data_IF_298938781319
#
_entry.id   IF_298938781319
#
_cell.length_a   1.000
_cell.length_b   1.000
_cell.length_c   1.000
_cell.angle_alpha   90.00
_cell.angle_beta   90.00
_cell.angle_gamma   90.00
#
_symmetry.space_group_name_H-M   'P 1'
#
loop_
_entity.id
_entity.type
_entity.pdbx_description
1 polymer ?
#
# COMPACT_ATOMS: atom_id res chain seq x y z
N UNK A 1 -30.72 -3.34 24.00
CA UNK A 1 -31.19 -4.18 23.00
C UNK A 1 -31.92 -5.32 23.06
N UNK A 2 -32.62 -5.68 22.45
CA UNK A 2 -32.80 -7.10 22.16
C UNK A 2 -32.28 -7.61 21.54
N UNK A 3 -32.35 -9.42 21.38
CA UNK A 3 -31.60 -10.28 20.91
C UNK A 3 -31.58 -10.40 19.37
N UNK A 4 -33.13 -10.13 18.97
CA UNK A 4 -33.73 -9.81 17.83
C UNK A 4 -33.71 -8.69 17.08
N UNK A 5 -33.48 -7.56 17.65
CA UNK A 5 -33.23 -6.46 17.06
C UNK A 5 -31.23 -6.26 16.93
N UNK A 6 -30.85 -6.91 17.46
CA UNK A 6 -29.54 -7.01 17.11
C UNK A 6 -29.32 -8.00 16.30
N UNK A 7 -29.92 -9.06 15.94
CA UNK A 7 -29.43 -9.76 14.80
C UNK A 7 -30.11 -8.95 13.51
N UNK A 8 -30.76 -8.45 13.74
CA UNK A 8 -31.51 -7.55 12.47
C UNK A 8 -30.40 -6.52 12.20
N UNK A 9 -29.88 -6.00 12.58
CA UNK A 9 -28.77 -5.10 12.71
C UNK A 9 -27.34 -6.00 12.09
N UNK A 10 -27.49 -7.05 12.68
CA UNK A 10 -26.23 -7.97 11.96
C UNK A 10 -26.48 -8.02 10.58
N UNK A 11 -27.63 -8.77 10.54
CA UNK A 11 -28.14 -8.78 9.01
C UNK A 11 -27.68 -7.98 7.92
N UNK A 12 -28.62 -6.54 8.17
CA UNK A 12 -28.30 -5.81 7.59
C UNK A 12 -26.96 -5.22 7.24
N UNK A 13 -25.92 -5.33 7.99
CA UNK A 13 -24.74 -4.89 8.01
C UNK A 13 -23.94 -5.95 7.32
N UNK A 14 -24.28 -7.03 7.12
CA UNK A 14 -23.46 -8.47 7.09
C UNK A 14 -22.17 -8.60 8.29
N UNK A 15 -22.47 -7.93 9.36
CA UNK A 15 -21.87 -8.56 10.43
C UNK A 15 -22.13 -10.35 10.81
N UNK A 16 -20.82 -10.85 10.96
CA UNK A 16 -21.04 -12.01 11.29
C UNK A 16 -20.20 -12.42 12.98
N UNK A 17 -20.80 -12.62 13.84
CA UNK A 17 -20.45 -13.23 15.07
C UNK A 17 -21.04 -13.14 16.22
N UNK A 18 -20.77 -13.75 17.23
CA UNK A 18 -21.63 -13.40 18.34
C UNK A 18 -21.00 -13.55 19.65
N UNK A 19 -19.80 -13.19 19.77
CA UNK A 19 -19.17 -12.36 20.64
C UNK A 19 -19.17 -11.59 21.40
N UNK A 20 -19.56 -11.42 22.65
CA UNK A 20 -19.95 -10.66 23.74
C UNK A 20 -19.70 -8.85 23.50
N UNK A 21 -18.10 -9.15 23.48
CA UNK A 21 -17.55 -7.81 22.84
C UNK A 21 -18.04 -6.91 21.98
N UNK A 22 -18.19 -7.58 20.68
CA UNK A 22 -19.30 -7.18 19.39
C UNK A 22 -20.41 -7.00 19.71
N UNK A 23 -21.13 -7.91 19.88
CA UNK A 23 -22.78 -7.23 20.50
C UNK A 23 -22.29 -6.21 21.35
N UNK A 24 -21.73 -6.03 22.08
CA UNK A 24 -21.69 -4.59 23.01
C UNK A 24 -21.57 -3.47 22.14
N UNK A 25 -20.42 -3.40 21.62
CA UNK A 25 -19.99 -2.38 20.56
C UNK A 25 -21.13 -2.16 19.86
N UNK A 26 -21.91 -2.77 18.81
CA UNK A 26 -22.80 -2.74 18.00
C UNK A 26 -24.28 -2.00 19.26
N UNK A 27 -24.67 -2.67 20.36
CA UNK A 27 -25.59 -2.26 21.11
C UNK A 27 -25.34 -0.57 21.60
N UNK A 28 -24.40 -0.43 22.29
CA UNK A 28 -23.36 1.07 22.04
C UNK A 28 -23.60 2.54 21.21
N UNK A 29 -23.40 1.75 19.47
CA UNK A 29 -23.67 2.16 18.59
C UNK A 29 -25.25 2.62 18.02
N UNK A 30 -25.76 1.78 18.65
CA UNK A 30 -27.37 1.99 18.33
C UNK A 30 -27.76 2.64 19.29
N UNK A 31 -27.64 2.80 20.30
CA UNK A 31 -27.77 3.59 21.85
C UNK A 31 -27.10 5.16 21.28
N UNK A 32 -26.08 5.22 20.74
CA UNK A 32 -25.81 6.44 20.23
C UNK A 32 -25.60 7.34 19.17
N UNK A 33 -26.66 6.44 18.48
CA UNK A 33 -26.60 7.08 16.86
C UNK A 33 -27.95 7.75 16.99
N UNK A 34 -29.30 7.91 17.79
CA UNK A 34 -29.74 9.44 18.17
C UNK A 34 -29.37 10.69 18.40
N UNK A 35 -28.14 10.23 18.85
CA UNK A 35 -27.31 11.54 19.31
C UNK A 35 -26.47 12.11 18.50
N UNK A 36 -25.75 13.79 18.92
CA UNK A 36 -25.06 14.14 18.03
C UNK A 36 -23.37 14.27 18.86
N UNK A 37 -22.97 13.24 19.82
CA UNK A 37 -22.40 13.20 20.55
C UNK A 37 -20.96 12.61 19.62
N UNK A 38 -20.13 12.93 19.97
CA UNK A 38 -18.72 12.29 18.88
C UNK A 38 -18.21 11.54 19.81
N UNK A 39 -18.21 10.04 18.93
CA UNK A 39 -17.88 8.40 19.25
C UNK A 39 -16.38 8.66 19.17
N UNK A 40 -15.45 7.82 20.17
CA UNK A 40 -13.93 7.24 19.55
C UNK A 40 -14.34 5.70 19.62
N UNK A 41 -14.03 5.16 18.57
CA UNK A 41 -13.85 3.20 18.18
C UNK A 41 -12.76 2.82 17.93
N UNK A 42 -12.21 2.08 19.01
CA UNK A 42 -10.67 1.34 19.80
C UNK A 42 -10.83 0.39 19.12
N UNK A 43 -9.84 -0.13 18.42
CA UNK A 43 -9.81 -1.45 17.88
C UNK A 43 -8.33 -1.81 17.13
N UNK A 44 -7.71 -3.06 17.15
CA UNK A 44 -6.64 -3.14 16.39
C UNK A 44 -6.92 -2.79 14.66
N UNK A 45 -6.08 -3.10 13.86
CA UNK A 45 -5.69 -2.64 12.91
C UNK A 45 -6.62 -4.33 12.22
N UNK A 46 -7.64 -3.89 11.07
CA UNK A 46 -8.33 -4.99 10.20
C UNK A 46 -9.32 -5.71 10.87
N UNK A 47 -9.61 -5.13 12.32
CA UNK A 47 -10.86 -5.99 13.07
C UNK A 47 -12.39 -5.33 12.71
N UNK A 48 -12.66 -4.42 11.92
CA UNK A 48 -13.30 -4.14 11.03
C UNK A 48 -14.51 -2.98 11.74
N UNK A 49 -13.33 -1.73 11.99
CA UNK A 49 -14.18 -0.28 12.80
C UNK A 49 -15.02 0.46 11.60
N UNK A 50 -14.50 -0.04 10.25
CA UNK A 50 -15.47 0.95 8.99
C UNK A 50 -16.87 0.49 9.58
N UNK A 51 -17.61 -0.46 10.63
CA UNK A 51 -18.92 -0.63 10.34
C UNK A 51 -19.87 -0.45 11.46
N UNK A 52 -19.36 -0.23 12.43
CA UNK A 52 -19.81 1.01 13.30
C UNK A 52 -19.91 2.17 13.09
N UNK A 53 -19.20 2.96 12.16
CA UNK A 53 -19.71 4.41 11.76
C UNK A 53 -20.81 4.46 10.94
N UNK A 54 -21.28 3.29 10.04
CA UNK A 54 -22.15 3.05 9.15
C UNK A 54 -23.34 2.77 10.11
N UNK A 55 -23.34 1.96 10.98
CA UNK A 55 -24.95 1.74 11.99
C UNK A 55 -25.14 2.99 12.67
N UNK A 56 -24.12 3.93 13.05
CA UNK A 56 -24.13 4.94 14.09
C UNK A 56 -24.92 6.14 12.67
N UNK A 57 -24.59 6.28 11.38
CA UNK A 57 -25.02 7.48 10.78
C UNK A 57 -26.22 7.26 10.11
N UNK A 58 -26.45 5.53 9.37
CA UNK A 58 -27.90 5.09 9.49
C UNK A 58 -29.03 5.22 10.26
N UNK A 59 -28.54 5.14 11.41
CA UNK A 59 -29.53 5.11 12.61
C UNK A 59 -30.09 6.15 13.39
N UNK A 60 -29.06 7.20 12.78
CA UNK A 60 -29.43 9.05 13.20
C UNK A 60 -30.50 9.39 12.22
N UNK A 61 -30.13 10.89 13.22
CA UNK A 61 -30.99 11.98 12.23
C UNK A 61 -30.89 12.40 11.03
N UNK A 62 -28.98 12.33 11.02
CA UNK A 62 -29.04 12.49 9.53
C UNK A 62 -28.28 11.55 8.48
N UNK A 63 -29.79 10.42 8.55
CA UNK A 63 -29.31 9.12 7.73
C UNK A 63 -29.74 9.83 6.53
N UNK A 64 -30.09 10.93 5.94
CA UNK A 64 -30.36 11.00 4.67
C UNK A 64 -28.84 12.02 3.87
N UNK A 65 -28.89 12.84 4.85
CA UNK A 65 -27.51 13.81 4.97
C UNK A 65 -25.83 12.90 4.24
N UNK A 66 -25.16 13.58 4.11
CA UNK A 66 -23.71 13.06 3.59
C UNK A 66 -22.76 12.01 4.29
N UNK A 67 -22.21 10.90 4.11
CA UNK A 67 -21.65 10.16 5.08
C UNK A 67 -20.24 10.33 4.53
N UNK A 68 -19.18 10.52 4.70
CA UNK A 68 -17.54 10.32 4.46
C UNK A 68 -17.14 9.87 5.10
N UNK A 69 -16.10 9.17 4.68
CA UNK A 69 -14.85 8.17 5.59
C UNK A 69 -14.02 8.43 5.21
N UNK A 70 -13.06 9.15 5.92
CA UNK A 70 -11.51 9.64 5.52
C UNK A 70 -10.38 8.56 6.36
N UNK A 71 -9.90 8.29 5.91
CA UNK A 71 -8.65 7.77 6.34
C UNK A 71 -7.40 8.42 6.77
N UNK A 72 -7.00 9.16 7.70
CA UNK A 72 -6.14 10.15 7.81
C UNK A 72 -4.88 9.57 7.72
N UNK A 73 -4.25 8.37 7.64
CA UNK A 73 -3.01 7.63 7.85
C UNK A 73 -2.62 7.48 6.11
N UNK A 74 -3.65 7.87 5.48
CA UNK A 74 -3.39 7.31 3.60
C UNK A 74 -3.07 8.99 3.58
N UNK A 75 -3.38 10.02 3.71
CA UNK A 75 -3.23 11.20 3.04
C UNK A 75 -2.15 11.93 3.40
N UNK A 76 -0.95 12.32 2.79
CA UNK A 76 -0.16 12.37 3.02
C UNK A 76 0.17 14.36 3.94
N UNK A 77 0.61 14.48 4.96
CA UNK A 77 0.76 15.39 6.28
C UNK A 77 1.00 16.64 5.43
N UNK A 78 1.47 16.72 4.55
CA UNK A 78 1.75 18.52 3.38
C UNK A 78 0.43 18.57 3.02
N UNK A 79 -0.64 17.77 2.37
CA UNK A 79 -2.42 18.05 1.90
C UNK A 79 -3.25 17.53 2.78
N UNK A 80 -2.92 16.83 4.21
CA UNK A 80 -4.35 17.01 5.01
C UNK A 80 -4.92 17.85 5.24
N UNK A 81 -4.59 18.87 5.63
CA UNK A 81 -4.90 20.38 6.29
C UNK A 81 -6.01 20.65 4.98
N UNK A 82 -5.41 20.59 4.00
CA UNK A 82 -6.30 21.00 2.32
C UNK A 82 -7.21 20.11 2.15
N UNK A 83 -7.01 19.12 2.47
CA UNK A 83 -8.63 17.86 2.67
C UNK A 83 -9.18 18.40 3.22
N UNK A 84 -8.90 18.09 4.29
CA UNK A 84 -10.13 18.50 5.05
C UNK A 84 -10.86 19.91 5.78
N UNK A 85 -9.87 20.84 5.29
CA UNK A 85 -10.48 22.03 5.32
C UNK A 85 -10.61 22.93 4.62
N UNK A 86 -10.42 22.42 2.94
CA UNK A 86 -10.54 22.90 2.19
C UNK A 86 -8.69 23.81 2.10
N UNK A 87 -8.78 24.74 0.31
CA UNK A 87 -7.58 25.91 0.71
C UNK A 87 -8.70 26.60 -0.40
N UNK A 88 -8.07 27.81 -0.61
CA UNK A 88 -8.13 29.13 -1.23
C UNK A 88 -7.20 29.38 -2.65
N UNK A 89 -7.52 29.67 -3.92
CA UNK A 89 -6.79 29.51 -4.90
C UNK A 89 -5.32 30.03 -4.82
N UNK A 90 -4.52 29.41 -4.85
CA UNK A 90 -3.22 30.18 -5.11
C UNK A 90 -2.33 29.62 -3.37
N UNK A 91 -2.95 29.26 -2.73
CA UNK A 91 -1.99 29.21 -1.09
C UNK A 91 -1.58 28.32 -0.62
N UNK A 92 -0.76 27.18 -1.89
CA UNK A 92 0.18 26.78 -2.15
C UNK A 92 0.56 26.07 -3.74
N UNK A 93 1.85 26.19 -3.92
CA UNK A 93 2.46 25.37 -5.15
C UNK A 93 1.56 24.22 -5.95
N UNK A 94 0.13 24.30 -6.68
CA UNK A 94 -0.35 23.71 -7.28
C UNK A 94 -1.62 23.87 -6.73
N UNK A 95 -2.17 25.08 -5.98
CA UNK A 95 -3.41 25.81 -5.73
C UNK A 95 -3.91 26.13 -6.97
N UNK A 96 -4.66 25.45 -7.92
CA UNK A 96 -4.80 26.30 -9.20
C UNK A 96 -6.50 26.46 -8.84
N UNK A 97 -7.10 25.80 -7.92
CA UNK A 97 -8.42 26.15 -8.14
C UNK A 97 -9.00 25.92 -6.61
N UNK A 98 -10.41 26.41 -6.21
CA UNK A 98 -10.40 26.59 -4.78
C UNK A 98 -11.19 25.04 -4.02
N UNK A 99 -10.89 24.71 -3.02
CA UNK A 99 -11.20 23.22 -2.11
C UNK A 99 -12.50 24.01 -1.38
N UNK A 100 -13.46 23.20 -1.40
CA UNK A 100 -14.29 23.44 -0.10
C UNK A 100 -13.82 22.82 1.19
N UNK A 101 -12.75 21.83 1.25
CA UNK A 101 -12.49 20.69 2.03
C UNK A 101 -13.79 19.50 2.16
N UNK A 102 -13.39 18.39 3.41
CA UNK A 102 -14.18 17.65 3.65
C UNK A 102 -15.56 17.81 4.69
N UNK A 103 -15.44 18.99 5.36
CA UNK A 103 -15.81 19.79 6.89
C UNK A 103 -16.77 20.45 5.99
N UNK A 104 -16.95 21.65 4.94
CA UNK A 104 -17.64 22.08 4.30
C UNK A 104 -18.40 21.37 3.40
N UNK A 105 -18.10 20.06 2.37
CA UNK A 105 -18.78 19.46 2.02
C UNK A 105 -19.83 18.29 2.59
N UNK A 106 -19.40 18.01 3.61
CA UNK A 106 -20.00 17.11 4.94
C UNK A 106 -21.06 17.87 6.05
N UNK A 107 -21.08 19.30 5.56
CA UNK A 107 -22.07 19.88 6.08
C UNK A 107 -23.63 19.38 6.10
N UNK A 108 -23.70 19.65 7.65
CA UNK A 108 -25.49 18.84 8.20
C UNK A 108 -24.72 17.00 7.98
N UNK A 109 -23.96 16.33 7.52
CA UNK A 109 -24.11 15.34 7.50
C UNK A 109 -23.09 14.41 9.17
N UNK A 110 -21.88 13.34 8.63
CA UNK A 110 -21.37 12.48 9.50
C UNK A 110 -20.10 12.87 8.83
N UNK A 111 -18.90 12.44 9.34
CA UNK A 111 -17.61 12.39 9.05
C UNK A 111 -17.35 11.12 9.78
N UNK A 112 -16.73 10.23 9.47
CA UNK A 112 -15.92 9.10 9.49
C UNK A 112 -14.35 9.20 9.53
N UNK A 113 -13.69 9.71 10.83
CA UNK A 113 -11.83 9.55 10.62
C UNK A 113 -11.41 8.29 10.83
N UNK A 114 -10.95 8.00 10.17
CA UNK A 114 -10.06 6.64 10.86
C UNK A 114 -8.86 6.86 10.96
N UNK A 115 -7.68 5.93 11.36
CA UNK A 115 -6.29 6.44 11.91
C UNK A 115 -6.68 8.02 12.45
N UNK A 116 -7.65 8.44 13.69
CA UNK A 116 -7.46 9.76 13.55
C UNK A 116 -5.81 10.25 14.61
N UNK A 117 -5.24 8.81 15.36
CA UNK A 117 -3.83 8.75 15.69
C UNK A 117 -3.29 9.42 14.98
N UNK A 118 -2.97 9.51 13.70
CA UNK A 118 -1.82 9.42 12.90
C UNK A 118 -2.11 10.80 11.79
N UNK A 119 -2.54 11.81 12.45
CA UNK A 119 -3.10 13.34 12.35
C UNK A 119 -1.79 13.95 12.58
N UNK A 120 -1.27 14.93 12.02
CA UNK A 120 -0.36 16.00 12.73
C UNK A 120 -0.73 17.22 13.89
N UNK A 121 0.03 17.29 14.79
CA UNK A 121 -0.44 18.09 15.64
C UNK A 121 -1.23 19.50 15.20
N UNK A 122 -0.65 20.02 14.30
CA UNK A 122 -1.40 21.35 13.72
C UNK A 122 -2.85 21.05 12.96
N UNK A 123 -3.07 19.97 12.26
CA UNK A 123 -4.34 19.68 12.02
C UNK A 123 -5.13 18.91 13.50
N UNK A 124 -4.93 18.63 14.21
CA UNK A 124 -5.52 18.38 15.67
C UNK A 124 -5.94 19.48 16.31
N UNK A 125 -4.80 20.28 16.22
CA UNK A 125 -5.58 21.61 16.49
C UNK A 125 -6.74 22.33 16.15
N UNK A 126 -6.93 22.38 14.97
CA UNK A 126 -7.97 23.07 13.86
C UNK A 126 -8.79 22.10 14.10
N UNK A 127 -9.05 20.62 14.14
CA UNK A 127 -9.76 19.52 14.00
C UNK A 127 -10.66 20.30 15.64
N UNK A 128 -10.01 20.18 16.76
CA UNK A 128 -10.14 20.59 18.24
C UNK A 128 -11.33 21.56 17.87
N UNK A 129 -11.04 22.62 17.14
CA UNK A 129 -11.85 24.12 16.99
C UNK A 129 -13.18 23.70 16.23
N UNK A 130 -13.19 22.38 15.03
CA UNK A 130 -14.48 22.20 14.24
C UNK A 130 -14.96 21.56 15.62
N UNK A 131 -14.69 21.03 16.41
CA UNK A 131 -15.60 20.35 17.53
C UNK A 131 -15.71 20.83 18.44
N UNK A 132 -15.22 22.13 19.33
CA UNK A 132 -16.36 22.68 19.50
C UNK A 132 -16.95 23.96 19.49
N UNK A 133 -16.51 24.50 18.48
CA UNK A 133 -17.47 25.45 17.69
C UNK A 133 -17.90 25.47 16.48
N UNK A 134 -17.73 24.73 15.76
CA UNK A 134 -17.88 24.31 14.23
C UNK A 134 -17.51 25.38 13.67
N UNK A 135 -16.07 25.57 13.90
CA UNK A 135 -15.85 26.90 12.55
C UNK A 135 -14.14 26.18 12.49
N UNK A 136 -13.72 26.33 10.88
CA UNK A 136 -12.87 26.38 10.62
C UNK A 136 -12.61 27.82 9.80
N UNK A 137 -11.05 27.49 9.39
CA UNK A 137 -10.71 28.58 8.43
C UNK A 137 -9.80 27.68 7.19
N UNK A 138 -10.09 27.79 5.89
CA UNK A 138 -9.29 27.05 4.70
C UNK A 138 -7.93 27.35 4.71
N UNK A 139 -7.32 26.89 3.81
CA UNK A 139 -5.78 26.92 4.05
C UNK A 139 -5.48 27.98 3.28
N UNK A 140 -4.43 29.11 3.30
CA UNK A 140 -4.36 30.46 3.35
C UNK A 140 -5.59 31.22 2.97
N UNK A 141 -6.53 30.59 3.74
CA UNK A 141 -7.84 32.08 4.32
C UNK A 141 -7.96 32.69 4.80
N UNK A 142 -8.49 33.47 5.26
CA UNK A 142 -8.36 34.38 6.36
C UNK A 142 -9.98 34.07 7.12
N UNK A 143 -11.00 33.80 6.00
CA UNK A 143 -12.38 33.84 6.44
C UNK A 143 -12.90 32.77 7.68
N UNK A 144 -13.59 33.09 8.44
CA UNK A 144 -14.20 31.80 9.31
C UNK A 144 -15.50 31.22 8.30
N UNK A 145 -15.29 30.06 8.31
CA UNK A 145 -16.26 29.16 7.80
C UNK A 145 -16.98 28.34 8.98
N UNK A 146 -18.10 27.93 8.98
CA UNK A 146 -18.98 27.17 10.02
C UNK A 146 -19.67 25.83 9.15
N UNK A 147 -19.54 24.80 9.78
CA UNK A 147 -19.78 23.56 9.69
C UNK A 147 -20.44 23.02 10.72
N UNK A 148 -21.91 22.37 10.95
CA UNK A 148 -23.04 21.48 11.39
C UNK A 148 -22.47 19.87 11.34
N UNK A 149 -21.42 19.78 11.77
CA UNK A 149 -20.83 17.80 11.27
C UNK A 149 -20.96 17.10 11.94
N UNK A 150 -21.38 15.93 12.01
CA UNK A 150 -21.51 14.91 13.56
C UNK A 150 -20.00 14.28 13.43
N UNK A 151 -19.18 14.14 13.98
CA UNK A 151 -17.73 13.01 13.70
C UNK A 151 -17.69 11.98 14.46
N UNK A 152 -17.22 10.77 13.91
CA UNK A 152 -16.74 9.55 14.52
C UNK A 152 -15.80 9.01 14.53
N UNK A 153 -14.55 8.84 14.98
CA UNK A 153 -13.06 8.88 14.70
C UNK A 153 -13.15 7.12 15.13
N UNK A 154 -11.84 6.85 14.33
CA UNK A 154 -11.50 5.25 15.10
C UNK A 154 -9.73 5.45 15.25
N UNK A 155 -9.04 4.49 16.14
CA UNK A 155 -7.88 4.76 16.26
C UNK A 155 -7.65 2.87 16.34
N UNK A 156 -6.33 3.08 16.02
CA UNK A 156 -5.28 1.65 16.68
C UNK A 156 -4.07 1.75 17.45
N UNK A 157 -4.56 3.01 17.29
CA UNK A 157 -2.99 3.27 18.92
C UNK A 157 -3.45 3.36 20.51
N UNK A 158 -2.16 3.53 20.74
CA UNK A 158 -2.63 3.07 22.26
C UNK A 158 -2.39 4.92 22.30
N UNK A 159 -3.72 5.75 22.90
CA UNK A 159 -4.05 7.46 22.70
C UNK A 159 -2.91 7.37 24.08
N UNK A 160 -3.31 6.90 25.27
CA UNK A 160 -2.39 7.48 26.57
C UNK A 160 -1.37 7.70 26.11
N UNK A 161 -0.60 6.11 25.68
CA UNK A 161 0.92 6.53 24.94
C UNK A 161 1.16 7.52 23.98
N UNK A 162 0.19 7.46 23.10
CA UNK A 162 0.56 9.05 21.84
C UNK A 162 0.39 10.16 22.87
N UNK A 163 -0.36 10.12 24.03
CA UNK A 163 -0.52 11.71 25.02
C UNK A 163 0.96 11.97 25.53
N UNK A 164 1.28 10.91 26.09
CA UNK A 164 2.30 10.84 26.95
C UNK A 164 3.76 10.96 26.05
N UNK A 165 3.74 10.73 24.51
CA UNK A 165 4.96 10.95 23.57
C UNK A 165 4.82 12.45 23.14
N UNK A 166 4.11 12.96 23.66
CA UNK A 166 3.69 14.32 22.76
C UNK A 166 2.96 14.15 21.13
N UNK A 167 2.45 12.99 21.14
CA UNK A 167 2.55 13.02 19.51
C UNK A 167 0.70 13.29 19.61
N UNK A 168 -0.01 13.21 20.34
CA UNK A 168 -1.61 13.25 20.44
C UNK A 168 -1.96 14.42 21.85
N UNK A 169 -2.49 15.99 20.99
CA UNK A 169 -3.12 15.97 21.53
C UNK A 169 -4.28 15.74 22.91
N UNK A 170 -4.14 15.90 24.38
CA UNK A 170 -4.84 15.65 25.35
C UNK A 170 -6.66 16.14 25.13
N UNK A 171 -6.44 17.28 24.83
CA UNK A 171 -7.49 18.09 24.77
C UNK A 171 -8.76 17.40 23.75
N UNK A 172 -8.03 16.89 22.86
CA UNK A 172 -8.41 16.74 21.22
C UNK A 172 -8.63 15.06 21.93
N UNK A 173 -8.22 14.44 22.29
CA UNK A 173 -8.39 13.30 23.03
C UNK A 173 -10.21 13.04 23.98
N UNK A 174 -9.94 13.87 25.04
CA UNK A 174 -11.15 14.23 25.90
C UNK A 174 -12.18 14.40 25.12
N UNK A 175 -12.07 15.52 23.77
CA UNK A 175 -13.62 15.89 22.76
C UNK A 175 -14.21 14.24 22.47
N UNK A 176 -12.78 14.02 21.47
CA UNK A 176 -13.21 12.48 20.55
C UNK A 176 -13.73 11.67 21.28
N UNK A 177 -13.05 11.18 22.36
CA UNK A 177 -13.74 9.95 23.99
C UNK A 177 -15.14 10.34 24.24
N UNK A 178 -15.89 11.09 24.33
CA UNK A 178 -17.31 11.34 24.75
C UNK A 178 -17.52 9.57 24.81
N UNK A 179 -17.61 9.35 23.75
CA UNK A 179 -18.83 7.88 23.99
C UNK A 179 -17.37 7.00 23.63
N UNK A 180 -16.32 5.98 24.29
CA UNK A 180 -15.94 5.12 23.49
C UNK A 180 -16.52 3.91 23.15
N UNK A 181 -16.50 3.05 22.12
CA UNK A 181 -16.71 2.07 21.21
C UNK A 181 -15.16 1.23 21.41
N UNK A 182 -15.35 0.01 21.97
CA UNK A 182 -14.30 -0.41 22.01
C UNK A 182 -14.80 -1.93 20.95
N UNK A 183 -13.72 -2.59 20.19
CA UNK A 183 -13.55 -3.55 19.46
C UNK A 183 -12.68 -4.53 19.77
N UNK A 184 -13.27 -5.66 20.04
CA UNK A 184 -12.22 -6.94 20.56
C UNK A 184 -11.82 -7.67 19.06
N UNK A 185 -10.18 -7.37 19.18
CA UNK A 185 -9.40 -8.32 18.39
C UNK A 185 -9.62 -9.56 18.09
N UNK A 186 -9.45 -10.29 16.71
CA UNK A 186 -10.19 -11.62 16.56
C UNK A 186 -10.01 -12.47 17.19
N UNK A 187 -8.80 -12.78 17.97
CA UNK A 187 -8.23 -13.90 19.06
C UNK A 187 -9.01 -13.74 20.04
N UNK A 188 -9.76 -12.74 20.46
CA UNK A 188 -10.95 -12.55 21.69
C UNK A 188 -12.14 -13.40 21.52
N UNK A 189 -12.40 -13.07 19.90
CA UNK A 189 -13.74 -13.87 19.82
C UNK A 189 -14.30 -15.26 19.27
N UNK A 190 -13.10 -15.82 20.10
CA UNK A 190 -12.99 -16.84 19.51
C UNK A 190 -13.93 -17.95 18.34
N UNK A 191 -15.16 -18.42 18.87
CA UNK A 191 -15.89 -19.22 17.15
C UNK A 191 -16.26 -18.69 16.49
N UNK A 192 -16.31 -17.15 16.52
CA UNK A 192 -16.89 -16.16 15.70
C UNK A 192 -15.98 -16.44 14.24
N UNK A 193 -14.18 -17.04 14.65
CA UNK A 193 -13.19 -16.92 13.60
C UNK A 193 -14.09 -17.84 12.92
N UNK A 194 -14.27 -19.30 13.30
CA UNK A 194 -14.70 -20.02 12.39
C UNK A 194 -15.83 -19.43 11.25
N UNK A 195 -16.88 -18.84 11.98
CA UNK A 195 -18.07 -18.51 11.11
C UNK A 195 -17.59 -17.53 10.33
N UNK A 196 -16.78 -16.38 10.31
CA UNK A 196 -15.59 -15.39 9.51
C UNK A 196 -15.28 -16.57 8.32
N UNK A 197 -14.48 -17.54 8.59
CA UNK A 197 -14.03 -18.34 7.58
C UNK A 197 -15.12 -18.89 6.84
N UNK A 198 -16.01 -19.69 7.27
CA UNK A 198 -17.14 -19.91 6.71
C UNK A 198 -17.61 -18.79 5.47
N UNK A 199 -17.78 -17.97 5.52
CA UNK A 199 -18.38 -16.83 5.24
C UNK A 199 -17.76 -16.53 4.18
N UNK A 200 -15.88 -16.07 4.47
CA UNK A 200 -15.18 -15.82 3.15
C UNK A 200 -15.12 -16.94 2.04
N UNK A 201 -14.90 -18.23 2.92
CA UNK A 201 -14.61 -19.24 1.98
C UNK A 201 -16.02 -19.53 1.02
N UNK A 202 -17.53 -19.40 1.25
CA UNK A 202 -18.63 -19.17 0.42
C UNK A 202 -18.32 -17.57 0.14
N UNK A 203 -18.15 -16.99 -0.48
CA UNK A 203 -17.92 -15.57 -1.00
C UNK A 203 -16.72 -16.01 -2.12
N UNK A 204 -15.39 -16.80 -1.60
CA UNK A 204 -14.18 -16.38 -2.02
C UNK A 204 -14.82 -17.81 -3.77
N UNK A 205 -15.63 -18.93 -2.95
CA UNK A 205 -16.30 -19.98 -3.90
C UNK A 205 -17.06 -19.26 -5.23
N UNK A 206 -17.63 -18.39 -4.91
CA UNK A 206 -18.97 -17.43 -5.56
C UNK A 206 -18.29 -16.66 -6.39
N UNK A 207 -17.07 -15.79 -5.94
CA UNK A 207 -16.41 -15.03 -6.73
C UNK A 207 -15.57 -16.01 -7.81
N UNK A 208 -14.68 -16.85 -7.54
CA UNK A 208 -13.66 -17.31 -8.32
C UNK A 208 -14.33 -19.04 -8.72
N UNK A 209 -15.84 -19.06 -9.04
CA UNK A 209 -16.41 -20.54 -9.14
C UNK A 209 -15.51 -21.25 -9.10
N UNK A 210 -15.30 -21.36 -7.50
CA UNK A 210 -14.79 -22.89 -7.46
C UNK A 210 -15.61 -23.01 -6.53
N UNK A 211 -15.32 -24.67 -6.57
CA UNK A 211 -15.58 -25.66 -5.14
C UNK A 211 -15.42 -24.91 -3.58
N UNK A 212 -16.11 -25.08 -2.70
CA UNK A 212 -15.90 -24.36 -1.34
C UNK A 212 -14.95 -25.00 -0.72
N UNK A 213 -14.31 -24.51 0.32
CA UNK A 213 -13.15 -25.01 0.64
C UNK A 213 -14.09 -25.48 2.14
N UNK A 214 -13.39 -26.28 3.13
CA UNK A 214 -13.84 -26.96 4.43
C UNK A 214 -12.50 -26.97 5.37
N UNK A 215 -12.94 -27.04 6.41
CA UNK A 215 -11.22 -27.00 7.25
C UNK A 215 -11.43 -28.61 8.03
N UNK A 216 -10.52 -29.21 8.16
CA UNK A 216 -10.52 -30.44 9.28
C UNK A 216 -10.51 -30.16 10.86
N UNK A 217 -10.95 -31.02 11.68
CA UNK A 217 -10.88 -30.61 12.86
C UNK A 217 -9.39 -29.80 13.76
N UNK A 218 -8.24 -31.02 12.93
CA UNK A 218 -7.33 -29.69 13.30
C UNK A 218 -7.08 -28.55 12.98
N UNK A 219 -6.93 -28.13 11.30
CA UNK A 219 -7.17 -27.39 11.38
C UNK A 219 -8.14 -26.09 11.73
N UNK A 220 -9.35 -26.27 12.10
CA UNK A 220 -9.75 -25.62 12.81
C UNK A 220 -9.78 -25.25 14.62
N UNK A 221 -8.64 -25.86 14.82
CA UNK A 221 -8.15 -26.01 15.89
C UNK A 221 -6.85 -24.87 15.89
N UNK A 222 -6.29 -25.14 14.96
CA UNK A 222 -4.88 -24.52 14.70
C UNK A 222 -5.17 -23.24 14.51
N UNK A 223 -6.45 -22.75 13.66
CA UNK A 223 -7.03 -21.04 13.43
C UNK A 223 -7.46 -20.32 14.82
N UNK A 224 -8.11 -21.53 15.73
CA UNK A 224 -8.72 -21.08 16.99
C UNK A 224 -7.57 -20.36 17.80
N UNK A 225 -6.16 -21.32 17.80
CA UNK A 225 -5.11 -21.06 18.87
C UNK A 225 -4.39 -19.90 17.89
N UNK A 226 -4.25 -19.34 16.96
CA UNK A 226 -3.59 -18.44 16.23
C UNK A 226 -4.14 -17.00 16.66
N UNK A 227 -3.12 -16.16 16.76
CA UNK A 227 -3.15 -14.78 17.56
C UNK A 227 -4.14 -13.53 16.67
N UNK A 228 -3.66 -13.81 15.22
CA UNK A 228 -4.38 -12.99 13.91
C UNK A 228 -4.05 -11.59 14.19
N UNK A 229 -2.58 -11.60 14.14
CA UNK A 229 -2.02 -9.99 14.33
C UNK A 229 -3.12 -9.20 13.01
N UNK A 230 -3.33 -9.40 12.26
CA UNK A 230 -3.68 -8.46 11.09
C UNK A 230 -5.35 -8.95 11.60
N UNK A 231 -5.97 -9.81 12.14
CA UNK A 231 -7.75 -9.63 12.75
C UNK A 231 -8.22 -9.99 11.28
N UNK A 232 -9.56 -9.82 10.92
CA UNK A 232 -10.19 -9.91 10.28
C UNK A 232 -9.59 -9.64 8.72
N UNK A 233 -9.43 -8.76 8.56
CA UNK A 233 -9.05 -8.39 7.09
C UNK A 233 -7.12 -9.81 6.51
N UNK A 234 -6.62 -10.24 7.77
CA UNK A 234 -5.56 -11.32 7.63
C UNK A 234 -6.72 -12.47 7.18
N UNK A 235 -7.76 -12.94 8.20
CA UNK A 235 -8.04 -13.79 8.20
C UNK A 235 -9.03 -14.02 6.71
N UNK A 236 -9.95 -12.49 5.99
CA UNK A 236 -10.18 -12.84 4.68
C UNK A 236 -8.70 -12.96 3.44
N UNK A 237 -7.86 -12.50 3.68
CA UNK A 237 -6.59 -12.56 3.01
C UNK A 237 -6.08 -14.30 2.69
N UNK A 238 -6.01 -14.94 3.95
CA UNK A 238 -5.34 -16.34 3.92
C UNK A 238 -6.48 -17.16 3.37
N UNK A 239 -8.04 -17.15 3.74
CA UNK A 239 -8.88 -17.33 3.36
C UNK A 239 -9.44 -17.79 1.34
N UNK A 240 -8.59 -16.49 1.08
CA UNK A 240 -8.65 -16.05 -0.48
C UNK A 240 -7.78 -16.52 -0.61
N UNK A 241 -6.46 -16.85 0.03
CA UNK A 241 -5.33 -17.69 -0.74
C UNK A 241 -5.72 -19.43 -0.69
N UNK A 242 -6.05 -19.99 0.33
CA UNK A 242 -6.76 -21.07 0.82
C UNK A 242 -7.21 -21.38 -0.62
N UNK A 243 -8.55 -20.75 -0.73
CA UNK A 243 -9.62 -20.91 -1.97
C UNK A 243 -8.94 -21.14 -3.04
N UNK A 244 -7.66 -20.54 -3.55
CA UNK A 244 -7.90 -20.18 -4.46
C UNK A 244 -6.24 -21.61 -4.93
N UNK A 245 -5.41 -21.57 -4.08
CA UNK A 245 -4.27 -22.39 -4.14
C UNK A 245 -4.11 -23.78 -3.59
N UNK A 246 -5.13 -23.79 -3.18
CA UNK A 246 -5.37 -25.48 -2.10
C UNK A 246 -5.80 -26.16 -3.13
N UNK A 247 -5.22 -27.25 -3.64
CA UNK A 247 -5.57 -28.74 -4.49
C UNK A 247 -7.11 -29.55 -3.83
N UNK A 248 -6.61 -29.42 -2.32
CA UNK A 248 -7.82 -30.16 -2.16
C UNK A 248 -8.78 -29.41 -1.30
N UNK A 249 -9.93 -29.39 -0.99
CA UNK A 249 -10.88 -28.91 -1.18
C UNK A 249 -11.87 -28.84 0.83
N UNK A 250 -10.49 -30.13 1.47
CA UNK A 250 -11.09 -30.06 2.69
C UNK A 250 -9.63 -29.75 3.39
N UNK A 251 -9.11 -28.58 3.77
CA UNK A 251 -8.10 -28.04 4.55
C UNK A 251 -7.07 -29.01 6.05
N UNK A 252 -6.47 -29.62 5.71
CA UNK A 252 -5.59 -30.34 6.90
C UNK A 252 -5.18 -29.74 7.51
N UNK A 253 -4.64 -29.47 8.55
CA UNK A 253 -3.69 -29.67 9.71
C UNK A 253 -2.20 -28.95 9.19
N UNK A 254 -1.82 -30.03 8.26
CA UNK A 254 -0.57 -29.76 7.81
C UNK A 254 -0.38 -28.67 6.56
N UNK A 255 -1.54 -28.63 5.91
CA UNK A 255 -2.14 -27.74 5.18
C UNK A 255 -1.99 -26.13 5.16
N UNK A 256 -2.90 -26.07 6.12
CA UNK A 256 -3.16 -24.67 7.04
C UNK A 256 -1.63 -24.24 7.37
N UNK A 257 -0.77 -24.55 7.75
CA UNK A 257 0.70 -24.27 8.44
C UNK A 257 1.55 -23.71 7.07
N UNK A 258 1.21 -24.31 5.86
CA UNK A 258 1.86 -23.27 4.47
C UNK A 258 1.32 -21.94 4.38
N UNK A 259 -0.01 -21.94 4.96
CA UNK A 259 -0.45 -20.42 4.57
C UNK A 259 -1.08 -19.34 5.97
N UNK A 260 -0.86 -19.81 6.82
CA UNK A 260 -0.48 -19.49 8.53
C UNK A 260 1.17 -19.08 8.57
N UNK A 261 1.28 -18.13 8.67
CA UNK A 261 2.69 -17.42 8.91
C UNK A 261 2.87 -18.20 10.76
N UNK A 262 4.07 -19.22 10.36
CA UNK A 262 4.60 -19.69 12.12
C UNK A 262 4.50 -18.54 12.92
N UNK A 263 4.16 -18.71 13.82
CA UNK A 263 4.11 -17.32 15.10
C UNK A 263 5.89 -17.23 15.00
N UNK A 264 6.58 -16.47 14.38
CA UNK A 264 7.69 -16.06 15.16
C UNK A 264 7.51 -15.42 15.92
N UNK A 265 7.61 -15.89 17.36
CA UNK A 265 7.92 -15.36 18.50
C UNK A 265 9.31 -14.48 18.47
N UNK A 266 10.06 -14.58 17.25
CA UNK A 266 11.14 -14.06 16.71
C UNK A 266 11.05 -13.00 15.74
N UNK A 267 10.08 -13.03 14.82
CA UNK A 267 10.48 -11.49 13.92
C UNK A 267 9.92 -9.99 14.56
N UNK A 268 11.55 -9.67 15.45
CA UNK A 268 11.33 -8.19 15.53
C UNK A 268 11.02 -7.45 14.56
N UNK A 269 9.85 -7.18 13.61
CA UNK A 269 9.04 -6.94 12.51
C UNK A 269 7.74 -5.70 13.17
N UNK A 270 7.56 -5.87 14.71
CA UNK A 270 6.95 -5.58 15.33
C UNK A 270 7.71 -4.12 16.71
N UNK A 271 9.14 -4.27 16.12
CA UNK A 271 10.02 -3.27 16.71
C UNK A 271 10.58 -1.94 16.11
N UNK A 272 9.81 -1.88 14.73
CA UNK A 272 10.03 -0.67 13.86
C UNK A 272 9.50 0.44 14.24
N UNK A 273 8.44 0.31 15.67
CA UNK A 273 7.75 0.94 15.62
C UNK A 273 8.22 1.79 17.51
N UNK A 274 9.56 2.24 17.46
CA UNK A 274 9.72 2.78 18.68
C UNK A 274 10.32 3.93 18.61
N UNK A 275 9.82 4.96 18.92
CA UNK A 275 9.90 6.33 18.19
C UNK A 275 11.34 6.96 19.58
N UNK A 276 12.40 7.37 18.77
CA UNK A 276 13.80 7.46 19.54
C UNK A 276 14.80 7.15 19.01
N UNK A 277 14.79 7.72 18.15
CA UNK A 277 16.18 7.61 17.52
C UNK A 277 16.74 7.61 15.79
N UNK A 278 16.56 8.83 15.10
CA UNK A 278 16.61 8.79 13.92
C UNK A 278 17.44 7.70 13.56
N UNK A 279 17.23 6.62 12.30
CA UNK A 279 17.91 5.76 11.78
C UNK A 279 17.82 6.11 10.25
N UNK A 280 18.27 7.05 9.72
CA UNK A 280 18.32 7.21 8.69
C UNK A 280 19.14 6.31 8.13
N UNK A 281 20.05 5.70 9.20
CA UNK A 281 21.38 4.64 8.92
C UNK A 281 20.57 3.70 8.93
N UNK A 282 19.66 2.66 9.68
CA UNK A 282 19.04 1.58 9.70
C UNK A 282 18.64 1.54 8.57
N UNK A 283 17.99 1.98 7.70
CA UNK A 283 17.03 2.19 6.76
C UNK A 283 18.36 1.71 5.51
N UNK A 284 18.95 2.97 5.85
CA UNK A 284 20.62 2.81 4.47
C UNK A 284 21.31 0.92 4.57
N UNK A 285 21.49 1.00 6.14
CA UNK A 285 22.29 -0.34 6.26
C UNK A 285 21.55 -1.67 6.22
N UNK A 286 19.86 -1.62 5.31
CA UNK A 286 18.88 -2.68 5.00
C UNK A 286 19.09 -2.79 3.32
N UNK A 287 18.93 -1.32 2.75
CA UNK A 287 18.79 -1.01 1.73
C UNK A 287 20.34 -1.79 1.15
N UNK A 288 21.28 -1.72 2.03
CA UNK A 288 23.30 -1.57 1.39
C UNK A 288 22.72 -3.16 1.11
N UNK A 289 22.23 -4.13 2.23
CA UNK A 289 22.24 -5.44 2.50
C UNK A 289 21.31 -6.19 1.30
N UNK A 290 20.03 -5.33 0.92
CA UNK A 290 19.41 -6.04 0.40
C UNK A 290 20.86 -5.69 -1.31
N UNK A 291 21.06 -4.62 -1.46
CA UNK A 291 21.78 -4.16 -3.07
C UNK A 291 22.66 -4.93 -2.98
N UNK A 292 23.59 -5.39 -1.81
CA UNK A 292 24.96 -6.38 -1.75
C UNK A 292 24.53 -7.67 -2.44
N UNK A 293 23.04 -8.51 -1.71
CA UNK A 293 22.24 -9.31 -2.19
C UNK A 293 22.10 -9.56 -3.30
N UNK A 294 21.60 -8.85 -4.30
CA UNK A 294 21.33 -8.42 -5.19
C UNK A 294 22.38 -8.28 -6.32
N UNK A 295 23.70 -7.75 -6.20
CA UNK A 295 24.72 -8.00 -6.77
C UNK A 295 25.50 -9.07 -6.62
N UNK A 296 25.55 -9.88 -5.91
CA UNK A 296 26.08 -11.95 -5.39
C UNK A 296 25.00 -12.04 -6.73
N UNK A 297 23.63 -12.27 -6.59
CA UNK A 297 22.78 -13.13 -7.33
C UNK A 297 22.97 -12.64 -9.14
N UNK A 298 23.01 -11.53 -9.20
CA UNK A 298 23.82 -11.10 -10.62
C UNK A 298 24.77 -11.26 -11.09
N UNK A 299 25.97 -11.54 -10.23
CA UNK A 299 27.49 -12.16 -10.07
C UNK A 299 27.62 -13.30 -10.85
N UNK A 300 26.46 -14.02 -10.04
CA UNK A 300 26.26 -15.40 -10.29
C UNK A 300 25.83 -15.77 -11.45
N UNK A 301 24.60 -15.40 -11.82
CA UNK A 301 23.75 -15.64 -13.03
C UNK A 301 24.78 -15.30 -14.20
N UNK A 302 25.34 -14.02 -14.37
CA UNK A 302 26.39 -13.98 -15.45
C UNK A 302 27.67 -15.03 -15.37
N UNK A 303 28.15 -15.60 -14.25
CA UNK A 303 28.79 -16.62 -14.32
C UNK A 303 28.23 -17.86 -14.54
N UNK A 304 26.87 -18.47 -14.57
CA UNK A 304 26.70 -19.31 -15.15
C UNK A 304 26.01 -18.97 -16.45
N UNK A 305 25.66 -17.62 -16.48
CA UNK A 305 25.55 -17.22 -18.49
C UNK A 305 26.83 -17.68 -18.90
N UNK A 306 27.93 -17.23 -18.41
CA UNK A 306 29.44 -17.18 -19.41
C UNK A 306 29.61 -18.90 -19.09
N UNK A 307 29.43 -19.45 -18.56
CA UNK A 307 29.52 -21.29 -18.18
C UNK A 307 28.75 -21.81 -19.20
N UNK A 308 27.44 -21.16 -19.22
CA UNK A 308 27.08 -21.88 -20.54
C UNK A 308 26.98 -21.80 -21.94
N UNK A 309 27.04 -20.46 -22.35
CA UNK A 309 27.89 -19.90 -23.40
C UNK A 309 29.02 -20.59 -23.80
N UNK A 310 30.24 -21.02 -22.80
CA UNK A 310 31.40 -21.87 -23.44
C UNK A 310 30.75 -22.95 -23.92
N UNK A 311 30.42 -23.46 -23.07
CA UNK A 311 29.44 -24.64 -23.54
C UNK A 311 29.09 -25.11 -24.67
N UNK A 312 28.30 -24.04 -24.98
CA UNK A 312 27.53 -24.06 -26.60
C UNK A 312 28.31 -23.91 -27.51
N UNK A 313 29.70 -22.99 -27.28
CA UNK A 313 30.54 -22.95 -28.03
C UNK A 313 31.24 -24.24 -28.62
N UNK A 314 31.61 -24.60 -27.01
CA UNK A 314 31.83 -25.97 -27.26
C UNK A 314 31.55 -27.21 -28.24
N UNK A 315 30.27 -27.08 -27.66
CA UNK A 315 29.12 -28.01 -28.68
C UNK A 315 28.67 -27.58 -30.09
N UNK A 316 29.10 -26.72 -30.14
CA UNK A 316 28.87 -25.85 -31.59
C UNK A 316 30.41 -26.37 -32.47
N UNK A 317 31.44 -26.46 -32.06
CA UNK A 317 32.84 -26.64 -32.26
C UNK A 317 32.68 -28.50 -32.50
N UNK A 318 32.13 -28.58 -31.46
CA UNK A 318 32.47 -30.59 -32.07
C UNK A 318 31.23 -31.17 -33.47
N UNK A 319 30.26 -30.27 -33.46
CA UNK A 319 29.24 -30.77 -34.61
C UNK A 319 30.48 -30.25 -36.18
N UNK A 320 31.02 -29.57 -35.66
CA UNK A 320 31.69 -29.51 -37.24
C UNK A 320 32.87 -30.17 -38.10
N UNK A 321 33.35 -31.07 -37.40
CA UNK A 321 34.25 -32.13 -37.64
C UNK A 321 33.68 -33.72 -38.22
N UNK A 322 32.21 -33.56 -38.61
CA UNK A 322 31.59 -35.38 -39.20
C UNK A 322 30.75 -34.60 -40.54
N UNK A 323 31.47 -33.79 -41.32
CA UNK A 323 30.26 -34.11 -42.63
C UNK A 323 31.21 -34.07 -43.51
N UNK A 324 31.92 -34.65 -44.22
CA UNK A 324 32.55 -35.02 -45.79
C UNK A 324 32.74 -36.19 -45.96
N UNK A 325 31.15 -36.53 -46.22
CA UNK A 325 31.17 -37.23 -48.03
C UNK A 325 29.56 -38.31 -48.34
N UNK A 326 29.16 -37.97 -49.54
CA UNK A 326 28.37 -38.34 -50.38
C UNK A 326 27.15 -38.10 -50.26
N UNK A 327 26.96 -37.40 -51.52
CA UNK A 327 26.03 -36.93 -52.60
C UNK A 327 25.48 -38.61 -53.05
N UNK A 328 24.37 -38.51 -53.79
CA UNK A 328 24.11 -38.32 -54.79
C UNK A 328 22.66 -37.67 -55.33
N UNK A 329 22.61 -37.04 -56.01
CA UNK A 329 21.59 -36.00 -56.95
C UNK A 329 20.18 -37.02 -57.95
N UNK A 330 18.85 -36.35 -57.61
CA UNK A 330 18.55 -36.32 -58.50
C UNK A 330 17.24 -35.57 -58.54
N UNK A 331 17.22 -34.55 -59.56
CA UNK A 331 16.08 -34.50 -60.76
C UNK A 331 15.02 -34.39 -60.60
N UNK A 332 14.69 -33.06 -60.77
CA UNK A 332 13.03 -32.74 -61.66
C UNK A 332 11.82 -32.48 -60.46
N UNK A 333 10.91 -31.53 -60.58
CA UNK A 333 10.65 -30.63 -61.85
C UNK A 333 9.80 -29.78 -61.59
N UNK A 334 9.84 -28.00 -61.96
CA UNK A 334 8.82 -27.15 -61.92
C UNK A 334 7.61 -27.55 -62.31
N UNK A 335 6.27 -26.75 -62.51
CA UNK A 335 6.11 -25.19 -62.89
C UNK A 335 5.16 -24.68 -61.60
N UNK A 336 5.61 -23.13 -61.58
CA UNK A 336 4.57 -21.78 -61.63
C UNK A 336 3.47 -21.92 -60.90
N UNK A 337 3.28 -21.00 -60.15
CA UNK A 337 1.99 -19.51 -60.42
C UNK A 337 2.73 -18.48 -59.42
N UNK A 338 2.49 -17.70 -59.80
CA UNK A 338 2.86 -15.71 -59.93
C UNK A 338 1.66 -15.79 -58.65
N UNK A 339 1.60 -14.78 -57.74
CA UNK A 339 1.16 -13.06 -57.55
C UNK A 339 2.36 -12.63 -56.60
N UNK A 340 2.42 -11.55 -57.23
CA UNK A 340 2.99 -10.28 -56.40
C UNK A 340 2.93 -9.71 -54.82
N UNK A 341 3.96 -9.55 -54.63
CA UNK A 341 4.21 -8.50 -53.52
C UNK A 341 3.71 -7.03 -53.45
N UNK A 342 3.60 -6.77 -52.17
CA UNK A 342 4.92 -5.43 -52.09
C UNK A 342 5.51 -5.49 -50.53
N UNK A 343 6.41 -4.64 -51.27
CA UNK A 343 7.75 -3.56 -49.85
C UNK A 343 8.02 -4.03 -48.44
N UNK A 344 8.98 -4.84 -48.27
CA UNK A 344 10.11 -4.65 -46.98
C UNK A 344 10.56 -3.19 -46.79
N UNK A 345 10.09 -2.85 -46.45
CA UNK A 345 11.39 -1.83 -45.48
C UNK A 345 12.49 -2.51 -44.50
N UNK A 346 13.70 -1.96 -44.79
CA UNK A 346 14.73 -2.40 -44.34
C UNK A 346 15.19 -2.23 -42.87
N UNK A 347 15.60 -2.98 -42.22
CA UNK A 347 15.71 -3.68 -40.62
C UNK A 347 17.28 -3.00 -40.97
N UNK A 348 18.11 -1.85 -39.83
CA UNK A 348 19.30 -1.62 -39.73
C UNK A 348 20.25 -2.49 -38.89
N UNK A 349 21.36 -3.04 -39.76
CA UNK A 349 21.85 -3.83 -39.43
C UNK A 349 22.84 -3.24 -38.10
N UNK A 350 23.08 -4.24 -37.42
CA UNK A 350 23.65 -4.30 -35.50
C UNK A 350 24.73 -4.34 -36.68
N UNK A 351 25.86 -3.04 -35.96
CA UNK A 351 27.39 -3.15 -35.79
C UNK A 351 27.68 -3.17 -34.55
N UNK A 352 28.76 -3.99 -34.51
CA UNK A 352 29.69 -4.64 -33.54
C UNK A 352 29.66 -3.11 -32.87
N UNK A 353 29.10 -2.99 -31.23
CA UNK A 353 29.65 -2.50 -30.60
C UNK A 353 30.73 -2.91 -29.55
N UNK A 354 32.07 -2.28 -29.48
CA UNK A 354 33.43 -2.61 -28.97
C UNK A 354 33.15 -2.00 -27.52
N UNK A 355 33.00 -3.34 -26.28
CA UNK A 355 32.62 -2.80 -25.33
C UNK A 355 34.11 -2.03 -24.82
N UNK A 356 33.66 -0.71 -24.50
CA UNK A 356 34.44 0.08 -24.13
C UNK A 356 34.56 0.06 -22.57
N UNK A 357 35.56 -0.65 -21.78
CA UNK A 357 35.96 -0.62 -19.85
C UNK A 357 35.94 0.65 -19.47
N UNK A 358 34.26 0.66 -18.66
CA UNK A 358 34.27 1.73 -17.73
C UNK A 358 35.42 1.48 -16.54
N UNK A 359 36.31 2.50 -16.78
CA UNK A 359 37.04 2.76 -15.54
C UNK A 359 35.86 2.30 -14.44
N UNK A 360 36.35 2.23 -12.84
CA UNK A 360 35.47 2.34 -12.17
C UNK A 360 35.66 3.89 -11.36
N UNK A 361 34.92 4.61 -11.07
CA UNK A 361 34.74 5.54 -9.97
C UNK A 361 36.02 5.57 -9.07
N UNK A 362 37.18 6.55 -9.46
CA UNK A 362 38.23 6.69 -7.79
C UNK A 362 37.34 6.99 -6.54
N UNK A 363 36.17 7.23 -6.72
CA UNK A 363 35.59 7.98 -5.14
C UNK A 363 34.12 7.59 -5.49
N UNK A 364 33.66 7.27 -4.32
CA UNK A 364 32.35 6.94 -3.82
C UNK A 364 31.22 7.87 -3.34
N UNK A 365 31.87 9.02 -3.15
CA UNK A 365 31.09 10.35 -3.40
C UNK A 365 30.14 10.64 -4.36
N UNK A 366 29.01 10.97 -3.84
CA UNK A 366 28.01 11.07 -5.19
C UNK A 366 27.97 12.67 -5.80
N UNK A 367 27.98 13.76 -5.32
CA UNK A 367 28.71 14.83 -6.06
C UNK A 367 30.03 14.48 -6.84
N UNK A 368 30.64 14.33 -6.94
CA UNK A 368 31.69 13.75 -7.72
C UNK A 368 31.49 12.65 -9.12
N UNK A 369 30.71 11.70 -8.68
CA UNK A 369 30.25 10.66 -9.65
C UNK A 369 29.09 11.80 -10.34
N UNK A 370 28.15 12.20 -9.83
CA UNK A 370 27.09 13.39 -10.29
C UNK A 370 28.17 14.75 -11.43
N UNK A 371 29.72 14.74 -11.14
CA UNK A 371 30.00 16.04 -11.51
C UNK A 371 30.66 14.81 -12.81
N UNK A 372 31.31 13.86 -12.88
CA UNK A 372 31.73 13.15 -13.75
C UNK A 372 30.98 12.45 -14.81
N UNK A 373 29.55 12.70 -14.58
CA UNK A 373 28.14 12.17 -15.28
C UNK A 373 28.21 13.04 -16.41
N UNK A 374 27.36 14.31 -15.58
CA UNK A 374 27.71 15.48 -16.53
C UNK A 374 28.97 15.74 -17.47
N UNK A 375 30.48 15.78 -16.81
CA UNK A 375 30.91 16.14 -17.62
C UNK A 375 31.17 15.57 -18.89
N UNK A 376 30.80 13.67 -18.82
CA UNK A 376 30.96 12.90 -19.84
C UNK A 376 29.53 13.29 -20.82
N UNK A 377 28.89 13.36 -20.40
CA UNK A 377 27.39 13.58 -21.60
C UNK A 377 27.80 15.19 -22.52
N UNK A 378 28.37 15.84 -21.45
CA UNK A 378 28.73 17.02 -22.20
C UNK A 378 29.74 16.74 -23.08
N UNK A 379 30.57 15.95 -23.06
CA UNK A 379 31.70 15.60 -23.78
C UNK A 379 31.46 14.98 -25.28
N UNK A 380 30.58 13.69 -24.94
CA UNK A 380 29.88 12.85 -25.98
C UNK A 380 29.29 13.95 -26.61
N UNK A 381 28.38 14.58 -26.49
CA UNK A 381 27.26 15.49 -27.61
C UNK A 381 27.99 16.73 -27.67
N UNK A 382 29.02 16.43 -27.63
CA UNK A 382 30.01 17.85 -28.34
C UNK A 382 29.60 19.41 -27.51
N UNK A 383 29.28 19.47 -26.54
CA UNK A 383 28.67 20.67 -25.51
C UNK A 383 27.86 20.98 -25.90
N UNK A 384 26.42 19.78 -26.64
CA UNK A 384 25.37 20.75 -26.76
C UNK A 384 24.23 20.07 -25.29
N UNK A 385 23.82 21.52 -25.06
CA UNK A 385 23.33 20.93 -23.24
C UNK A 385 21.90 20.17 -23.84
N UNK A 386 20.92 20.63 -24.36
CA UNK A 386 20.05 19.99 -24.49
C UNK A 386 19.98 18.22 -24.98
N UNK A 387 21.12 18.06 -25.65
CA UNK A 387 21.10 16.55 -25.90
C UNK A 387 21.42 15.81 -25.06
N UNK A 388 22.41 16.66 -24.12
CA UNK A 388 23.22 16.21 -22.83
C UNK A 388 22.06 16.04 -21.82
N UNK A 389 21.28 16.72 -21.78
CA UNK A 389 20.26 16.43 -20.64
C UNK A 389 19.00 15.70 -20.74
N UNK A 390 18.71 15.00 -22.41
CA UNK A 390 18.13 14.32 -22.57
C UNK A 390 19.00 12.83 -22.25
N UNK A 391 19.97 12.30 -22.78
CA UNK A 391 20.89 11.34 -21.96
C UNK A 391 21.27 11.07 -20.56
N UNK A 392 21.11 12.34 -19.93
CA UNK A 392 20.92 12.20 -18.70
C UNK A 392 19.55 12.06 -17.61
N UNK A 393 19.23 11.89 -18.27
CA UNK A 393 17.34 11.87 -18.60
C UNK A 393 16.72 13.34 -17.18
N UNK A 394 17.32 14.15 -17.16
CA UNK A 394 17.01 15.45 -16.51
C UNK A 394 16.25 16.52 -17.23
N UNK A 395 15.81 17.78 -16.72
CA UNK A 395 15.51 18.33 -17.31
C UNK A 395 16.23 19.52 -17.97
N UNK A 396 16.99 20.49 -18.95
CA UNK A 396 17.73 21.54 -19.24
C UNK A 396 18.08 22.76 -17.84
N UNK A 397 16.86 22.86 -17.48
CA UNK A 397 17.00 23.62 -15.97
C UNK A 397 17.90 22.89 -15.13
N UNK A 398 18.00 21.91 -15.20
CA UNK A 398 17.93 20.74 -13.99
C UNK A 398 19.93 20.85 -14.10
N UNK A 399 20.18 20.32 -15.76
CA UNK A 399 22.00 20.58 -16.26
C UNK A 399 22.09 21.60 -15.76
N UNK A 400 21.91 23.06 -16.34
CA UNK A 400 22.12 24.48 -16.40
C UNK A 400 22.44 24.60 -14.35
N UNK A 401 21.96 24.19 -13.80
CA UNK A 401 21.70 24.08 -12.44
C UNK A 401 23.25 23.70 -11.77
N UNK A 402 23.46 22.42 -12.38
CA UNK A 402 24.33 21.22 -12.19
C UNK A 402 25.76 21.73 -12.75
N UNK A 403 25.61 22.61 -13.91
CA UNK A 403 26.95 22.47 -14.62
C UNK A 403 27.28 23.97 -14.00
N UNK A 404 26.45 25.05 -13.69
CA UNK A 404 26.63 26.39 -12.59
C UNK A 404 27.41 25.92 -11.25
N UNK A 405 26.73 24.74 -10.64
CA UNK A 405 27.25 23.96 -9.35
C UNK A 405 28.81 23.30 -9.29
N UNK A 406 29.19 23.02 -10.29
CA UNK A 406 30.19 21.95 -10.43
C UNK A 406 31.39 22.63 -11.62
N UNK A 407 31.31 23.94 -11.60
CA UNK A 407 32.19 25.25 -12.45
C UNK A 407 32.77 24.77 -13.68
N UNK A 408 31.33 23.75 -14.47
CA UNK A 408 31.96 23.32 -16.01
C UNK A 408 31.39 24.45 -16.90
N UNK A 409 31.25 25.67 -16.46
CA UNK A 409 30.63 26.96 -17.78
C UNK A 409 32.50 26.79 -18.38
N UNK A 410 31.99 26.18 -19.79
CA UNK A 410 33.24 26.57 -20.49
C UNK A 410 32.17 27.60 -21.92
#
# INVERSE_FOLDING_TARGET
MNTSELQKVKQRYNIVGNCDGLNRAIDVAMQVAPTDLSVLIIGESGVGKEIIPRIIHDNSPRRREKYFAINCGSIPEGTIDSELFGHEKGSFTGAIGENEGYFGVANKGTIFLDEVGELPMATQARLLRVLETGEYIRVGGQKIMKTDVRIVAATNVNMRKAISEGRFREDLYYRLNTIPIQIPPLRDRGEDILLLFRLFAMQMAEKYHLPKITLSDEAKYIMLKYKWPGNVRQLKNITEQMSVLSQEREISGEAIHKFIPEDAESTQLATISSPGSHSYESEREILYKILYELRGNVSDLRRDMNSLRKQLDAARSATVDTSASNLPSIITDQPSATISSPARTAAPTVQDAVAEEISEPESLNLEDIGRQMVEKALERNGGNRKKAAQELGISDRTLYRRIKQYGLEK
#
